data_IF_725471020151
#
_entry.id   IF_725471020151
#
_cell.length_a   1.000
_cell.length_b   1.000
_cell.length_c   1.000
_cell.angle_alpha   90.00
_cell.angle_beta   90.00
_cell.angle_gamma   90.00
#
_symmetry.space_group_name_H-M   'P 1'
#
loop_
_entity.id
_entity.type
_entity.pdbx_description
1 polymer ?
#
# COMPACT_ATOMS: atom_id res chain seq x y z
N UNK A 1 53.61 -11.42 21.67
CA UNK A 1 52.29 -11.06 22.33
C UNK A 1 51.71 -10.75 21.19
N UNK A 2 50.55 -11.92 20.34
CA UNK A 2 49.13 -11.97 20.28
C UNK A 2 48.90 -11.36 19.39
N UNK A 3 47.66 -11.80 18.03
CA UNK A 3 47.10 -12.89 17.40
C UNK A 3 46.65 -12.94 16.76
N UNK A 4 46.52 -12.97 15.66
CA UNK A 4 45.94 -13.35 14.69
C UNK A 4 44.13 -14.01 14.82
N UNK A 5 43.27 -13.12 15.16
CA UNK A 5 41.87 -14.10 15.42
C UNK A 5 41.51 -14.48 13.58
N UNK A 6 41.77 -15.37 13.27
CA UNK A 6 40.99 -16.01 12.31
C UNK A 6 39.55 -16.36 12.87
N UNK A 7 38.61 -15.40 12.11
CA UNK A 7 37.13 -16.21 12.42
C UNK A 7 36.97 -16.82 11.26
N UNK A 8 36.29 -18.70 11.88
CA UNK A 8 36.03 -19.76 10.98
C UNK A 8 34.22 -19.28 10.74
N UNK A 9 33.69 -19.79 9.51
CA UNK A 9 32.63 -19.60 9.09
C UNK A 9 31.66 -20.38 10.08
N UNK A 10 30.88 -19.75 11.18
CA UNK A 10 29.76 -20.64 11.43
C UNK A 10 28.65 -20.20 10.42
N UNK A 11 28.13 -21.76 10.91
CA UNK A 11 26.93 -23.00 10.10
C UNK A 11 25.70 -21.99 9.80
N UNK A 12 24.99 -22.05 8.70
CA UNK A 12 24.13 -21.35 8.35
C UNK A 12 22.91 -21.83 9.13
N UNK A 13 22.39 -21.34 10.14
CA UNK A 13 21.24 -21.64 10.85
C UNK A 13 20.40 -20.94 10.03
N UNK A 14 19.25 -21.73 9.73
CA UNK A 14 18.07 -21.64 9.59
C UNK A 14 16.70 -20.79 10.05
N UNK A 15 17.29 -19.61 9.60
CA UNK A 15 15.72 -18.73 10.18
C UNK A 15 14.60 -19.24 9.85
N UNK A 16 13.75 -19.55 11.06
CA UNK A 16 12.15 -20.11 10.76
C UNK A 16 11.51 -18.99 9.62
N UNK A 17 11.29 -20.14 8.85
CA UNK A 17 10.69 -19.60 7.46
C UNK A 17 8.74 -19.31 7.91
N UNK A 18 8.76 -18.78 8.76
CA UNK A 18 6.99 -18.03 9.15
C UNK A 18 6.80 -17.14 8.32
N UNK A 19 6.53 -16.71 7.62
CA UNK A 19 6.02 -15.92 6.66
C UNK A 19 4.34 -16.38 7.69
N UNK A 20 3.88 -15.12 7.88
CA UNK A 20 2.41 -15.37 7.74
C UNK A 20 1.54 -15.45 6.92
N UNK A 21 1.17 -16.48 6.96
CA UNK A 21 0.00 -17.45 6.09
C UNK A 21 -1.00 -15.88 5.82
N UNK A 22 -1.31 -15.85 4.60
CA UNK A 22 -2.49 -14.90 4.69
C UNK A 22 -3.48 -14.38 5.88
N UNK A 23 -3.85 -13.12 5.38
CA UNK A 23 -4.67 -12.52 6.80
C UNK A 23 -5.79 -13.64 6.90
N UNK A 24 -5.26 -14.63 8.16
CA UNK A 24 -6.31 -15.44 9.19
C UNK A 24 -7.72 -14.61 8.39
N UNK A 25 -8.93 -15.26 8.26
CA UNK A 25 -10.57 -14.55 8.28
C UNK A 25 -10.64 -15.28 9.59
N UNK A 26 -10.99 -14.36 10.59
CA UNK A 26 -11.23 -14.60 11.89
C UNK A 26 -13.11 -14.44 11.73
N UNK A 27 -13.34 -15.60 11.87
CA UNK A 27 -14.95 -15.86 12.15
C UNK A 27 -15.20 -15.08 13.80
N UNK A 28 -15.90 -14.30 13.45
CA UNK A 28 -16.14 -13.82 15.18
C UNK A 28 -17.15 -14.58 15.54
N UNK A 29 -17.94 -15.54 15.16
CA UNK A 29 -18.55 -16.09 15.50
C UNK A 29 -18.31 -17.46 15.88
N UNK A 30 -17.28 -17.61 16.20
CA UNK A 30 -16.60 -18.71 16.80
C UNK A 30 -15.84 -18.44 18.09
N UNK A 31 -15.87 -17.51 18.36
CA UNK A 31 -14.79 -16.73 19.63
C UNK A 31 -15.74 -17.20 21.41
N UNK A 32 -14.68 -18.59 21.87
CA UNK A 32 -15.41 -18.92 22.75
C UNK A 32 -14.72 -18.50 23.73
N UNK A 33 -15.26 -17.35 24.23
CA UNK A 33 -14.74 -16.81 25.71
C UNK A 33 -14.52 -17.81 26.87
N UNK A 34 -13.56 -18.12 27.45
CA UNK A 34 -12.82 -19.05 28.48
C UNK A 34 -12.92 -17.88 29.85
N UNK A 35 -13.63 -18.09 30.59
CA UNK A 35 -14.08 -17.56 31.90
C UNK A 35 -13.39 -17.21 32.59
N UNK A 36 -12.76 -16.18 32.62
CA UNK A 36 -11.66 -15.89 33.53
C UNK A 36 -12.75 -15.77 35.03
N UNK A 37 -11.72 -16.24 36.24
CA UNK A 37 -12.32 -16.31 37.39
C UNK A 37 -12.31 -15.08 37.94
N UNK A 38 -13.45 -14.76 38.45
CA UNK A 38 -14.45 -13.52 38.42
C UNK A 38 -13.78 -12.86 40.02
N UNK A 39 -12.85 -11.88 39.30
CA UNK A 39 -13.68 -10.58 40.70
C UNK A 39 -14.09 -9.30 40.02
N UNK A 40 -15.25 -9.06 39.84
CA UNK A 40 -16.49 -8.05 39.50
C UNK A 40 -15.87 -6.90 38.29
N UNK A 41 -16.72 -7.47 36.99
CA UNK A 41 -16.33 -6.15 36.07
C UNK A 41 -17.83 -6.96 35.32
N UNK A 42 -18.70 -5.44 35.21
CA UNK A 42 -20.12 -5.80 35.24
C UNK A 42 -19.83 -6.40 33.16
N UNK A 43 -20.26 -7.37 33.02
CA UNK A 43 -20.81 -8.22 31.55
C UNK A 43 -21.31 -7.50 30.84
N UNK A 44 -20.88 -6.76 30.17
CA UNK A 44 -22.15 -5.72 29.06
C UNK A 44 -20.83 -6.16 27.76
N UNK A 45 -20.91 -7.33 27.09
CA UNK A 45 -19.92 -7.51 26.30
C UNK A 45 -18.32 -7.78 26.36
N UNK A 46 -18.16 -9.11 25.45
CA UNK A 46 -16.52 -9.15 25.51
C UNK A 46 -15.69 -8.12 24.72
N UNK A 47 -14.92 -7.83 25.69
CA UNK A 47 -13.71 -6.77 24.62
C UNK A 47 -12.63 -7.53 24.22
N UNK A 48 -12.77 -7.42 22.77
CA UNK A 48 -11.46 -7.99 22.05
C UNK A 48 -10.55 -7.32 21.85
N UNK A 49 -8.97 -7.89 22.65
CA UNK A 49 -7.92 -7.17 22.95
C UNK A 49 -6.68 -7.40 22.10
N UNK A 50 -6.20 -6.71 21.17
CA UNK A 50 -5.20 -6.76 20.74
C UNK A 50 -3.63 -6.58 21.51
N UNK A 51 -2.55 -7.60 21.25
CA UNK A 51 -2.25 -8.11 22.13
C UNK A 51 -0.50 -7.68 21.45
N UNK A 52 -0.80 -7.83 19.73
CA UNK A 52 0.49 -8.00 19.08
C UNK A 52 0.07 -7.33 18.03
N UNK A 53 1.47 -6.32 17.83
CA UNK A 53 1.57 -5.50 16.49
C UNK A 53 2.57 -5.91 15.58
N UNK A 54 2.51 -6.67 14.55
CA UNK A 54 3.42 -6.90 13.36
C UNK A 54 3.86 -5.81 12.50
N UNK A 55 4.74 -5.10 12.60
CA UNK A 55 5.23 -3.91 11.26
C UNK A 55 6.40 -4.63 10.49
N UNK A 56 5.48 -4.46 9.12
CA UNK A 56 6.52 -4.48 7.73
C UNK A 56 7.07 -3.11 7.29
N UNK A 57 8.12 -3.00 6.87
CA UNK A 57 9.05 -2.07 6.50
C UNK A 57 9.41 -1.96 5.32
N UNK A 58 8.80 -1.35 4.14
CA UNK A 58 9.16 -0.95 2.79
C UNK A 58 10.31 -0.15 2.58
N UNK A 59 11.02 -0.51 1.55
CA UNK A 59 12.11 0.30 0.90
C UNK A 59 11.04 1.17 0.48
N UNK A 60 11.54 2.56 -0.14
CA UNK A 60 10.36 3.88 -0.93
C UNK A 60 11.17 3.63 -2.25
N UNK A 61 9.94 3.71 -3.18
CA UNK A 61 9.98 3.17 -4.57
C UNK A 61 8.89 4.44 -5.34
N UNK A 62 8.85 4.39 -6.62
CA UNK A 62 7.77 4.18 -7.66
C UNK A 62 6.92 2.97 -7.01
N UNK A 63 5.83 3.43 -7.18
CA UNK A 63 4.74 1.85 -6.38
C UNK A 63 3.40 2.45 -5.70
N UNK A 64 2.18 1.86 -5.68
CA UNK A 64 1.00 2.10 -4.90
C UNK A 64 0.27 3.19 -5.97
N UNK A 65 -1.38 2.96 -5.54
CA UNK A 65 -2.16 4.21 -5.94
C UNK A 65 -2.19 5.23 -5.18
N UNK A 66 -0.99 5.97 -4.80
CA UNK A 66 -0.88 7.33 -4.08
C UNK A 66 -0.85 8.17 -5.41
N UNK A 67 -1.46 9.36 -5.83
CA UNK A 67 -1.26 9.74 -6.50
C UNK A 67 -1.11 11.91 -5.34
N UNK A 68 -0.31 12.37 -5.43
CA UNK A 68 -0.05 13.76 -5.09
C UNK A 68 -1.59 14.55 -5.73
N UNK A 69 -1.81 15.78 -4.92
CA UNK A 69 -2.83 15.98 -5.39
C UNK A 69 -2.38 17.37 -5.90
N UNK A 70 -1.08 17.85 -5.61
CA UNK A 70 0.49 18.68 -6.34
C UNK A 70 0.97 17.87 -6.97
N UNK A 71 2.08 18.98 -7.78
CA UNK A 71 2.87 18.08 -8.55
C UNK A 71 3.80 17.27 -8.10
N UNK A 72 4.61 16.52 -9.58
CA UNK A 72 5.44 15.98 -9.61
C UNK A 72 5.39 14.30 -8.86
N UNK A 73 6.61 13.77 -9.23
CA UNK A 73 6.16 12.29 -8.82
C UNK A 73 5.40 11.43 -7.83
N UNK A 74 4.55 10.70 -7.77
CA UNK A 74 3.95 9.62 -6.79
C UNK A 74 5.52 9.23 -5.88
N UNK A 75 5.57 9.09 -4.79
CA UNK A 75 6.23 8.12 -3.77
C UNK A 75 5.59 6.44 -3.34
N UNK A 76 5.94 5.92 -3.41
CA UNK A 76 5.34 4.56 -2.49
C UNK A 76 6.26 3.56 -1.91
N UNK A 77 5.59 2.27 -2.04
CA UNK A 77 6.27 1.23 -1.31
C UNK A 77 6.74 -0.10 -2.28
N UNK A 78 8.09 -0.37 -2.40
CA UNK A 78 8.33 -1.49 -2.97
C UNK A 78 7.41 -2.81 -2.69
N UNK A 79 7.21 -3.89 -3.18
CA UNK A 79 6.77 -4.87 -3.70
C UNK A 79 7.10 -5.73 -2.24
N UNK A 80 8.26 -5.72 -1.96
CA UNK A 80 9.26 -6.99 -1.06
C UNK A 80 9.28 -5.70 0.23
N UNK A 81 9.28 -6.19 1.57
CA UNK A 81 9.48 -5.78 2.83
C UNK A 81 11.31 -6.02 3.14
N UNK A 82 11.78 -5.25 3.28
CA UNK A 82 13.21 -5.44 4.36
C UNK A 82 13.10 -5.58 5.48
N UNK A 83 12.21 -5.43 6.20
CA UNK A 83 11.84 -5.91 7.76
C UNK A 83 10.34 -6.14 8.65
N UNK A 84 10.68 -6.96 9.09
CA UNK A 84 9.52 -7.05 9.90
C UNK A 84 10.16 -7.14 11.20
N UNK A 85 9.13 -6.87 12.17
CA UNK A 85 9.47 -6.05 13.60
C UNK A 85 7.87 -6.26 14.47
N UNK A 86 7.72 -7.89 15.52
CA UNK A 86 6.79 -7.88 16.38
C UNK A 86 6.92 -7.27 17.51
N UNK A 87 5.95 -6.39 17.92
CA UNK A 87 5.51 -5.35 19.07
C UNK A 87 4.49 -5.45 19.82
N UNK A 88 4.60 -5.65 21.36
CA UNK A 88 3.63 -6.01 22.34
C UNK A 88 2.19 -4.57 21.92
N UNK A 89 1.64 -4.65 21.79
CA UNK A 89 0.37 -3.74 21.74
C UNK A 89 -0.60 -3.36 22.80
N UNK A 90 -0.21 -4.03 23.75
CA UNK A 90 -0.78 -4.06 25.13
C UNK A 90 -0.12 -3.04 25.70
N UNK A 91 0.57 -2.30 25.72
CA UNK A 91 1.18 -0.99 26.14
C UNK A 91 0.53 -0.05 25.21
N UNK A 92 0.15 0.81 26.10
CA UNK A 92 -0.63 2.44 25.18
C UNK A 92 -0.06 3.33 24.91
N UNK A 93 0.42 3.18 23.28
CA UNK A 93 1.28 3.49 22.79
C UNK A 93 1.21 5.05 22.60
N UNK A 94 2.11 5.77 22.14
CA UNK A 94 2.16 7.09 22.32
C UNK A 94 0.79 8.24 21.42
N UNK A 95 0.91 9.82 21.85
CA UNK A 95 -0.06 10.99 21.18
C UNK A 95 -0.13 10.49 19.88
N UNK A 96 -1.31 10.57 18.97
CA UNK A 96 -1.60 10.75 17.76
C UNK A 96 -1.01 11.70 17.41
N UNK A 97 -0.05 11.87 16.30
CA UNK A 97 0.19 12.48 15.72
C UNK A 97 0.40 12.92 14.16
N UNK A 98 -0.19 13.57 13.32
CA UNK A 98 -0.15 13.83 12.04
C UNK A 98 0.93 13.36 11.11
N UNK A 99 0.61 12.58 10.54
CA UNK A 99 1.92 12.18 9.13
C UNK A 99 2.17 13.11 8.99
N UNK A 100 3.25 13.33 8.75
CA UNK A 100 4.32 13.72 7.53
C UNK A 100 3.94 14.26 5.53
N UNK A 101 3.66 15.25 5.28
CA UNK A 101 3.36 15.36 3.75
C UNK A 101 4.79 15.86 3.41
N UNK A 102 5.34 14.68 2.27
CA UNK A 102 6.35 15.65 1.34
C UNK A 102 5.95 16.38 0.30
N UNK A 103 6.84 17.21 0.18
CA UNK A 103 6.65 18.47 -1.15
C UNK A 103 7.05 17.58 -2.32
N UNK A 104 7.25 18.55 -3.51
CA UNK A 104 7.42 17.91 -4.83
C UNK A 104 8.89 17.79 -4.79
N UNK A 105 9.54 19.17 -4.14
CA UNK A 105 11.15 18.34 -4.71
C UNK A 105 11.14 17.40 -3.49
N UNK A 106 11.42 17.32 -2.18
CA UNK A 106 11.71 16.41 -1.29
C UNK A 106 11.17 14.68 -1.94
N UNK A 107 9.83 15.25 -2.31
CA UNK A 107 9.65 13.41 -3.19
C UNK A 107 10.47 12.97 -4.29
N UNK A 108 11.10 14.33 -5.26
CA UNK A 108 12.34 13.92 -5.82
C UNK A 108 13.26 13.35 -5.48
N UNK A 109 13.71 13.99 -4.35
CA UNK A 109 14.76 13.51 -3.44
C UNK A 109 15.39 12.19 -2.56
N UNK A 110 13.89 11.97 -2.49
CA UNK A 110 13.58 10.62 -2.13
C UNK A 110 13.57 8.97 -2.93
N UNK A 111 13.30 9.75 -3.90
CA UNK A 111 13.47 8.62 -5.49
C UNK A 111 14.75 9.00 -6.19
N UNK A 112 15.40 10.01 -6.19
CA UNK A 112 16.98 9.87 -6.23
C UNK A 112 17.83 8.86 -5.09
N UNK A 113 17.59 9.49 -3.97
CA UNK A 113 18.04 8.32 -3.38
C UNK A 113 17.78 7.12 -3.26
N UNK A 114 16.67 6.65 -3.63
CA UNK A 114 15.98 5.15 -3.86
C UNK A 114 16.91 4.77 -5.38
N UNK A 115 17.60 5.44 -6.05
CA UNK A 115 18.20 5.00 -6.99
C UNK A 115 17.46 5.26 -8.38
N UNK A 116 16.54 5.72 -8.59
CA UNK A 116 15.56 6.04 -9.43
C UNK A 116 16.29 7.07 -9.93
N UNK A 117 16.39 6.77 -11.84
CA UNK A 117 17.24 7.46 -12.58
C UNK A 117 16.05 8.83 -12.90
N UNK A 118 16.99 10.33 -12.86
CA UNK A 118 15.81 11.40 -13.66
C UNK A 118 14.95 10.99 -14.49
N UNK A 119 15.44 10.26 -15.43
CA UNK A 119 14.59 9.82 -16.81
C UNK A 119 12.98 9.17 -16.44
N UNK A 120 13.25 8.34 -15.15
CA UNK A 120 12.17 7.81 -14.61
C UNK A 120 11.25 8.77 -14.13
N UNK A 121 12.14 9.15 -13.19
CA UNK A 121 11.15 10.38 -12.23
C UNK A 121 10.38 11.34 -13.08
N UNK A 122 10.93 11.79 -14.39
CA UNK A 122 10.40 12.55 -15.31
C UNK A 122 9.04 11.88 -15.64
N UNK A 123 9.19 10.51 -16.31
CA UNK A 123 7.90 9.94 -16.82
C UNK A 123 6.95 9.92 -15.71
N UNK A 124 7.66 9.29 -14.31
CA UNK A 124 6.59 9.58 -13.70
C UNK A 124 5.99 10.80 -13.10
N UNK A 125 6.74 11.77 -13.64
CA UNK A 125 5.40 12.94 -13.19
C UNK A 125 4.88 13.17 -14.23
N UNK A 126 5.30 12.94 -15.71
CA UNK A 126 4.21 13.36 -17.08
C UNK A 126 2.96 11.89 -16.53
N UNK A 127 2.91 10.80 -16.10
CA UNK A 127 1.84 9.91 -16.18
C UNK A 127 1.48 10.69 -14.71
N UNK A 128 1.83 11.18 -13.94
CA UNK A 128 0.90 11.71 -12.84
C UNK A 128 0.61 13.14 -13.05
N UNK A 129 0.49 13.57 -14.13
CA UNK A 129 -0.15 14.45 -14.95
C UNK A 129 -1.26 14.22 -15.54
N UNK A 130 -0.92 13.31 -16.19
CA UNK A 130 -2.18 12.21 -17.02
C UNK A 130 -3.53 12.11 -16.04
N UNK A 131 -2.84 10.93 -15.56
CA UNK A 131 -4.21 10.53 -14.43
C UNK A 131 -4.55 11.80 -13.97
N UNK A 132 -4.06 12.75 -13.14
CA UNK A 132 -4.74 13.89 -12.54
C UNK A 132 -6.14 14.15 -13.55
N UNK A 133 -5.25 14.57 -14.87
CA UNK A 133 -6.14 15.11 -15.61
C UNK A 133 -7.55 14.31 -16.00
N UNK A 134 -7.10 12.86 -16.46
CA UNK A 134 -8.03 12.07 -16.29
C UNK A 134 -9.33 12.13 -15.19
N UNK A 135 -8.52 11.41 -13.86
CA UNK A 135 -9.59 11.68 -12.79
C UNK A 135 -10.17 13.12 -12.47
N UNK A 136 -9.99 14.15 -13.21
CA UNK A 136 -10.71 15.26 -12.64
C UNK A 136 -11.81 15.43 -13.96
N UNK A 137 -11.59 15.01 -15.43
CA UNK A 137 -12.84 14.59 -16.40
C UNK A 137 -13.80 13.65 -15.93
N UNK A 138 -13.56 12.56 -15.04
CA UNK A 138 -14.36 11.63 -14.29
C UNK A 138 -15.09 12.63 -13.25
N UNK A 139 -14.49 13.16 -12.24
CA UNK A 139 -14.96 13.86 -10.72
C UNK A 139 -16.06 14.64 -11.52
N UNK A 140 -15.65 15.58 -12.80
CA UNK A 140 -16.44 16.42 -13.65
C UNK A 140 -17.46 15.94 -13.92
N UNK A 141 -17.51 14.69 -14.67
CA UNK A 141 -18.72 13.24 -15.52
C UNK A 141 -19.58 13.22 -14.02
N UNK A 142 -19.40 12.88 -13.12
CA UNK A 142 -19.93 11.99 -11.98
C UNK A 142 -20.65 13.15 -11.55
N UNK A 143 -20.19 14.97 -11.13
CA UNK A 143 -20.85 16.13 -10.66
C UNK A 143 -21.91 16.40 -11.49
N UNK A 144 -21.38 16.33 -12.50
CA UNK A 144 -22.52 16.82 -14.13
C UNK A 144 -23.99 15.77 -13.62
N UNK A 145 -23.64 14.59 -13.79
CA UNK A 145 -24.43 13.37 -13.66
C UNK A 145 -25.03 13.64 -12.47
N UNK A 146 -24.83 14.05 -11.39
CA UNK A 146 -25.48 13.97 -9.74
C UNK A 146 -26.20 15.33 -9.84
N UNK A 147 -25.95 16.10 -10.47
CA UNK A 147 -26.67 17.84 -10.60
C UNK A 147 -27.53 17.73 -11.59
N UNK A 148 -28.14 16.67 -12.18
CA UNK A 148 -28.90 16.59 -13.42
C UNK A 148 -28.74 17.29 -14.68
N UNK A 149 -27.56 17.95 -14.71
CA UNK A 149 -27.05 18.88 -16.02
C UNK A 149 -26.29 17.99 -17.08
N UNK A 150 -27.58 17.17 -18.07
CA UNK A 150 -26.50 16.40 -18.41
C UNK A 150 -26.82 17.27 -20.34
N UNK A 151 -25.43 17.92 -20.66
CA UNK A 151 -25.46 18.55 -21.50
C UNK A 151 -23.94 17.67 -22.30
N UNK A 152 -24.47 17.04 -23.24
CA UNK A 152 -24.00 16.42 -23.96
C UNK A 152 -21.99 17.62 -24.49
N UNK A 153 -21.06 17.79 -24.08
CA UNK A 153 -19.46 18.49 -24.65
C UNK A 153 -18.89 17.51 -25.47
N UNK A 154 -19.17 17.77 -26.91
CA UNK A 154 -18.54 17.30 -27.75
C UNK A 154 -16.96 17.96 -27.55
N UNK A 155 -16.20 17.08 -26.67
CA UNK A 155 -14.79 17.53 -26.94
C UNK A 155 -14.00 17.38 -27.64
N UNK A 156 -13.49 18.99 -28.34
CA UNK A 156 -12.74 18.91 -29.59
C UNK A 156 -11.24 18.80 -29.19
N UNK A 157 -10.92 17.68 -29.64
CA UNK A 157 -9.70 16.81 -29.90
C UNK A 157 -9.16 17.47 -30.38
N UNK A 158 -8.67 19.05 -31.04
CA UNK A 158 -7.48 19.35 -31.69
C UNK A 158 -6.38 19.23 -31.24
N UNK A 159 -5.94 18.30 -30.87
CA UNK A 159 -4.02 18.60 -30.56
C UNK A 159 -3.99 17.00 -30.58
N UNK A 160 -3.16 16.86 -32.19
CA UNK A 160 -2.58 15.35 -32.22
C UNK A 160 -1.24 14.98 -31.72
N UNK A 161 -1.30 13.86 -31.39
CA UNK A 161 0.09 13.33 -30.79
C UNK A 161 0.20 12.11 -31.86
N UNK A 162 1.25 12.71 -33.25
CA UNK A 162 2.19 11.58 -34.03
C UNK A 162 2.52 10.58 -32.96
N UNK A 163 2.06 9.52 -32.51
CA UNK A 163 3.14 8.13 -32.08
C UNK A 163 2.24 7.28 -32.28
N UNK A 164 2.47 6.19 -33.57
CA UNK A 164 1.41 4.93 -33.46
C UNK A 164 2.17 4.06 -32.00
N UNK A 165 1.13 3.66 -31.37
CA UNK A 165 0.74 2.51 -30.39
C UNK A 165 -0.16 2.12 -30.33
N UNK A 166 0.42 0.35 -30.81
CA UNK A 166 -0.31 -0.67 -30.97
C UNK A 166 -1.45 -1.18 -30.26
N UNK A 167 -2.79 -1.24 -30.39
CA UNK A 167 -3.91 -1.25 -29.64
C UNK A 167 -3.64 -2.54 -28.77
N UNK A 168 -2.97 -2.88 -27.25
CA UNK A 168 -3.26 -4.00 -26.62
C UNK A 168 -4.28 -4.43 -25.92
N UNK A 169 -5.61 -4.26 -26.18
CA UNK A 169 -6.76 -4.86 -25.80
C UNK A 169 -6.62 -5.37 -24.82
N UNK A 170 -6.44 -4.65 -23.48
CA UNK A 170 -7.09 -5.13 -22.07
C UNK A 170 -8.00 -5.83 -21.94
N UNK A 171 -7.71 -7.57 -22.28
CA UNK A 171 -8.66 -8.34 -21.49
C UNK A 171 -8.77 -7.94 -20.36
N UNK A 172 -9.96 -7.50 -19.53
CA UNK A 172 -10.66 -8.17 -18.26
C UNK A 172 -9.89 -9.73 -18.21
N UNK A 173 -9.34 -9.87 -17.28
CA UNK A 173 -9.23 -11.15 -16.90
C UNK A 173 -10.66 -11.28 -16.06
N UNK A 174 -11.75 -12.37 -16.32
CA UNK A 174 -13.06 -12.69 -15.16
C UNK A 174 -11.68 -13.63 -14.40
N UNK A 175 -12.03 -13.45 -12.75
CA UNK A 175 -11.31 -14.60 -12.37
C UNK A 175 -12.44 -14.86 -12.01
N UNK A 176 -12.90 -16.50 -12.02
CA UNK A 176 -14.17 -16.95 -11.67
C UNK A 176 -13.97 -17.25 -9.99
N UNK A 177 -15.05 -17.24 -9.08
CA UNK A 177 -14.75 -17.78 -7.84
C UNK A 177 -14.80 -18.83 -7.89
N UNK A 178 -13.95 -19.44 -6.82
CA UNK A 178 -13.59 -20.92 -6.64
C UNK A 178 -14.90 -21.15 -5.86
N UNK A 179 -16.30 -21.75 -6.56
CA UNK A 179 -16.99 -21.89 -5.73
C UNK A 179 -17.67 -23.50 -6.64
N UNK A 180 -16.94 -23.22 -7.68
CA UNK A 180 -17.68 -24.57 -8.33
C UNK A 180 -16.11 -25.98 -8.63
N UNK A 181 -16.02 -26.25 -7.36
CA UNK A 181 -15.07 -27.55 -7.32
C UNK A 181 -15.12 -28.73 -6.07
N UNK A 182 -16.84 -28.87 -5.97
CA UNK A 182 -17.31 -29.82 -5.00
C UNK A 182 -18.13 -29.99 -5.69
N UNK A 183 -18.68 -30.81 -6.70
CA UNK A 183 -19.77 -32.25 -6.77
C UNK A 183 -19.14 -33.20 -7.24
#
# INVERSE_FOLDING_TARGET
MLSTCMTTPTKHDALPRHLPDSPVTVDCDSLVVHDIPSMELDVRGGAVQFTTATTFTFPLTYGGSALPKDSGPPIGMAMNHVTVQVADATTPKRRRSRVRKFSHLERIELLKAAEITPRHIAAYCAEAVEIRASRAKTLRYLKRRMSGDLEDCEDDDSVEPTTTLVEHKRRRMYIPALSELLD
#
